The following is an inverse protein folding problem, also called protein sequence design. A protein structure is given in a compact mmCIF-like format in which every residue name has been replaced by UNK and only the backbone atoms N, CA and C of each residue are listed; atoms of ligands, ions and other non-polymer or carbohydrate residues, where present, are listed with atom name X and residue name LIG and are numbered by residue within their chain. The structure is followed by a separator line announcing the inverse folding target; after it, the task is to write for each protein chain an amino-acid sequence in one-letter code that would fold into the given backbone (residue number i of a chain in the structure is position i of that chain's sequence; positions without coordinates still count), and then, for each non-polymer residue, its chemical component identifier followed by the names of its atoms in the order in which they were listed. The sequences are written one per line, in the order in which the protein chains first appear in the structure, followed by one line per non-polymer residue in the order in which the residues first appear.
data_IF_627883976247
#
_entry.id   IF_627883976247
#
_cell.length_a   1.000
_cell.length_b   1.000
_cell.length_c   1.000
_cell.angle_alpha   90.00
_cell.angle_beta   90.00
_cell.angle_gamma   90.00
#
_symmetry.space_group_name_H-M   'P 1'
#
loop_
_entity.id
_entity.type
_entity.pdbx_description
1 polymer ?
#
# COMPACT_ATOMS: atom_id res chain seq x y z
N UNK A 1 -16.17 -11.70 31.90
CA UNK A 1 -15.72 -10.45 31.06
C UNK A 1 -15.84 -10.66 29.65
N UNK A 2 -17.15 -9.94 29.50
CA UNK A 2 -18.03 -9.32 28.29
C UNK A 2 -17.41 -8.24 27.60
N UNK A 3 -16.22 -8.14 27.22
CA UNK A 3 -15.84 -6.92 26.05
C UNK A 3 -15.16 -7.14 25.47
N UNK A 4 -15.16 -6.76 24.16
CA UNK A 4 -14.48 -7.13 22.95
C UNK A 4 -15.20 -8.22 21.81
N UNK A 5 -16.29 -8.36 21.65
CA UNK A 5 -16.54 -9.12 20.56
C UNK A 5 -17.37 -7.89 19.19
N UNK A 6 -16.39 -7.29 19.18
CA UNK A 6 -16.79 -5.85 17.98
C UNK A 6 -16.18 -4.60 18.01
N UNK A 7 -14.53 -5.56 17.73
CA UNK A 7 -13.45 -4.54 17.22
C UNK A 7 -13.99 -5.29 15.57
N UNK A 8 -14.41 -4.75 15.12
CA UNK A 8 -14.32 -4.53 13.74
C UNK A 8 -12.86 -3.86 13.28
N UNK A 9 -11.76 -5.00 13.38
CA UNK A 9 -10.45 -3.73 13.13
C UNK A 9 -10.30 -3.51 11.80
N UNK A 10 -10.48 -2.05 12.29
CA UNK A 10 -10.56 -0.95 12.05
C UNK A 10 -9.38 -1.22 11.06
N UNK A 11 -8.64 -2.13 9.96
CA UNK A 11 -7.81 -2.46 9.14
C UNK A 11 -7.58 -1.46 8.54
N UNK A 12 -7.35 -0.07 8.90
CA UNK A 12 -7.15 1.38 8.42
C UNK A 12 -5.91 1.53 7.20
N UNK A 13 -5.36 0.50 7.11
CA UNK A 13 -4.10 0.65 6.22
C UNK A 13 -5.12 -0.07 4.65
N UNK A 14 -6.28 -1.03 4.64
CA UNK A 14 -7.14 -1.56 3.97
C UNK A 14 -8.06 -0.74 3.15
N UNK A 15 -9.04 -0.17 4.29
CA UNK A 15 -10.15 0.77 4.16
C UNK A 15 -10.18 2.01 3.97
N UNK A 16 -9.16 2.86 4.23
CA UNK A 16 -9.05 4.23 3.57
C UNK A 16 -8.73 4.15 2.06
N UNK A 17 -9.51 5.40 1.40
CA UNK A 17 -9.68 5.52 0.29
C UNK A 17 -8.20 6.13 -0.41
N UNK A 18 -7.67 6.88 0.00
CA UNK A 18 -6.43 7.23 0.13
C UNK A 18 -5.35 6.03 0.04
N UNK A 19 -5.42 4.94 0.87
CA UNK A 19 -4.41 3.98 0.38
C UNK A 19 -4.81 3.31 -0.92
N UNK A 20 -6.09 2.96 -1.08
CA UNK A 20 -6.80 2.13 -2.31
C UNK A 20 -6.42 3.09 -3.51
N UNK A 21 -6.43 4.21 -3.56
CA UNK A 21 -5.98 4.80 -4.84
C UNK A 21 -4.60 4.85 -4.82
N UNK A 22 -3.40 5.21 -4.10
CA UNK A 22 -2.43 4.80 -3.97
C UNK A 22 -1.61 3.50 -4.32
N UNK A 23 -2.10 2.03 -3.70
CA UNK A 23 -1.97 0.72 -4.04
C UNK A 23 -2.57 0.48 -5.47
N UNK A 24 -3.37 0.68 -6.23
CA UNK A 24 -4.30 0.55 -7.47
C UNK A 24 -3.50 1.36 -8.58
N UNK A 25 -3.02 2.85 -8.57
CA UNK A 25 -2.47 3.40 -8.85
C UNK A 25 -1.01 3.20 -9.56
N UNK A 26 -0.07 2.78 -8.34
CA UNK A 26 1.19 2.22 -7.89
C UNK A 26 1.16 0.52 -9.47
N UNK A 27 0.40 -0.48 -8.98
CA UNK A 27 -0.01 -1.35 -9.79
C UNK A 27 -0.18 -1.78 -11.08
N UNK A 28 -1.31 -0.50 -10.50
CA UNK A 28 -1.51 -0.42 -12.52
C UNK A 28 -0.30 -0.09 -13.15
N UNK A 29 0.03 0.91 -12.82
CA UNK A 29 1.33 1.37 -13.87
C UNK A 29 2.51 0.45 -13.84
N UNK A 30 2.95 -0.48 -12.96
CA UNK A 30 3.44 -1.92 -12.92
C UNK A 30 2.92 -3.03 -13.59
N UNK A 31 2.00 -2.72 -14.40
CA UNK A 31 0.75 -3.99 -15.64
C UNK A 31 0.83 -4.93 -14.57
N UNK A 32 0.45 -4.70 -12.81
CA UNK A 32 0.50 -5.57 -11.43
C UNK A 32 -1.40 -5.20 -11.66
N UNK A 33 -1.83 -6.82 -11.72
CA UNK A 33 -3.38 -7.11 -11.53
C UNK A 33 -3.39 -8.15 -10.30
N UNK A 34 -4.66 -8.04 -9.48
CA UNK A 34 -4.90 -9.10 -8.57
C UNK A 34 -3.94 -9.61 -7.84
N UNK A 35 -3.17 -9.05 -7.56
CA UNK A 35 -2.21 -9.70 -6.56
C UNK A 35 -2.31 -9.60 -4.59
N UNK A 36 -3.84 -8.47 -4.06
CA UNK A 36 -4.12 -8.85 -2.65
C UNK A 36 -5.67 -9.07 -3.62
N UNK A 37 -5.77 -9.89 -2.19
CA UNK A 37 -7.07 -10.25 -1.92
C UNK A 37 -8.17 -9.03 -1.79
N UNK A 38 -7.11 -7.68 -1.37
CA UNK A 38 -7.47 -6.41 -0.51
C UNK A 38 -7.71 -6.75 0.73
N UNK A 39 -6.69 -8.35 1.53
CA UNK A 39 -6.57 -8.50 2.90
C UNK A 39 -5.55 -7.75 3.33
N UNK A 40 -5.38 -7.38 4.77
CA UNK A 40 -4.53 -7.03 5.19
C UNK A 40 -3.34 -7.48 5.65
N UNK A 41 -3.00 -8.90 5.55
CA UNK A 41 -2.00 -9.49 5.73
C UNK A 41 -1.06 -9.89 4.29
N UNK A 42 -1.83 -9.94 3.22
CA UNK A 42 -1.18 -9.87 1.92
C UNK A 42 -0.77 -8.38 1.54
N UNK A 43 -1.27 -7.00 2.19
CA UNK A 43 -0.92 -5.26 1.81
C UNK A 43 0.17 -5.07 3.15
N UNK A 44 -0.14 -5.59 4.00
CA UNK A 44 1.03 -5.44 5.33
C UNK A 44 1.91 -5.89 5.28
N UNK A 45 1.95 -8.14 4.83
CA UNK A 45 2.95 -8.52 5.38
C UNK A 45 3.74 -9.05 3.85
N UNK A 46 3.12 -8.88 3.24
CA UNK A 46 3.21 -8.67 2.08
C UNK A 46 3.03 -10.60 1.36
N UNK A 47 2.12 -11.34 1.90
CA UNK A 47 2.17 -12.64 2.21
C UNK A 47 0.85 -13.39 1.00
N UNK A 48 1.74 -12.92 -0.46
CA UNK A 48 0.97 -13.13 -1.62
C UNK A 48 0.96 -14.82 -2.16
N UNK A 49 -0.79 -14.93 -1.88
CA UNK A 49 -1.01 -16.26 -2.18
C UNK A 49 -1.30 -16.67 -3.82
N UNK A 50 -1.59 -15.74 -4.12
CA UNK A 50 -1.74 -15.68 -5.99
C UNK A 50 -0.49 -15.96 -6.23
N UNK A 51 -0.42 -16.77 -7.63
CA UNK A 51 0.88 -16.67 -8.47
C UNK A 51 0.88 -15.39 -9.50
N UNK A 52 2.16 -14.75 -9.65
CA UNK A 52 2.54 -13.53 -10.25
C UNK A 52 3.69 -13.48 -11.00
N UNK A 53 3.93 -12.83 -12.09
CA UNK A 53 4.90 -12.77 -12.74
C UNK A 53 6.02 -12.27 -11.99
N UNK A 54 6.48 -11.70 -10.94
CA UNK A 54 7.19 -11.19 -9.75
C UNK A 54 7.16 -12.18 -8.69
N UNK A 55 8.44 -12.67 -8.69
CA UNK A 55 8.84 -12.82 -7.30
C UNK A 55 8.21 -12.46 -6.19
N UNK A 56 8.27 -13.52 -5.25
CA UNK A 56 7.63 -12.67 -3.80
C UNK A 56 8.35 -11.38 -2.99
N UNK A 57 9.50 -11.92 -3.70
CA UNK A 57 10.63 -10.78 -2.41
C UNK A 57 10.46 -9.57 -3.41
N UNK A 58 9.99 -9.47 -4.54
CA UNK A 58 9.64 -8.27 -5.69
C UNK A 58 8.85 -7.68 -5.02
N UNK A 59 7.05 -8.56 -5.04
CA UNK A 59 6.15 -8.16 -4.43
C UNK A 59 6.40 -7.48 -3.04
N UNK A 60 6.92 -8.26 -2.05
CA UNK A 60 6.91 -7.37 -0.42
C UNK A 60 7.84 -6.39 -0.37
N UNK A 61 8.87 -5.67 -1.69
CA UNK A 61 9.50 -5.02 -1.84
C UNK A 61 8.56 -3.58 -2.10
N UNK A 62 8.15 -4.22 -3.01
CA UNK A 62 6.90 -2.85 -3.86
C UNK A 62 5.83 -2.54 -2.84
N UNK A 63 5.35 -3.51 -2.38
CA UNK A 63 3.82 -3.46 -1.16
C UNK A 63 4.89 -2.40 0.00
N UNK A 64 6.17 -2.81 0.50
CA UNK A 64 6.96 -2.09 1.45
C UNK A 64 6.49 -0.58 0.87
N UNK A 65 7.15 -0.28 -0.30
CA UNK A 65 7.26 1.27 -0.82
C UNK A 65 6.09 2.01 -0.50
N UNK A 66 5.25 1.14 -1.17
CA UNK A 66 3.93 2.13 -0.83
C UNK A 66 3.40 2.44 0.41
N UNK A 67 3.96 1.21 1.00
CA UNK A 67 3.50 1.50 2.55
C UNK A 67 3.89 2.44 3.48
N UNK A 68 5.49 2.37 2.69
CA UNK A 68 6.11 3.69 3.63
C UNK A 68 6.07 4.74 3.27
N UNK A 69 5.23 5.18 1.83
CA UNK A 69 4.96 6.63 1.39
C UNK A 69 3.40 6.97 1.90
N UNK A 70 2.29 5.92 2.33
CA UNK A 70 1.58 6.22 2.17
C UNK A 70 1.96 6.33 4.10
N UNK A 71 2.43 6.03 4.56
CA UNK A 71 2.91 6.86 6.07
C UNK A 71 3.44 7.64 6.26
N UNK A 72 4.16 8.29 5.27
CA UNK A 72 4.76 9.41 5.36
C UNK A 72 4.02 10.53 5.05
N UNK A 73 2.55 10.25 3.98
CA UNK A 73 1.74 11.26 4.09
C UNK A 73 0.82 11.35 4.78
N UNK A 74 0.77 10.29 5.89
CA UNK A 74 -0.62 10.56 6.64
C UNK A 74 0.62 11.27 8.00
N UNK A 75 1.40 11.52 7.91
CA UNK A 75 2.65 12.12 9.55
C UNK A 75 1.98 13.31 8.74
N UNK A 76 2.47 13.81 7.33
CA UNK A 76 3.10 15.24 7.26
C UNK A 76 1.21 15.71 6.98
N UNK A 77 0.44 15.07 7.11
CA UNK A 77 -0.67 15.61 7.02
C UNK A 77 -1.44 16.30 8.68
N UNK A 78 -0.44 15.00 9.66
CA UNK A 78 -0.85 15.12 11.13
C UNK A 78 -0.30 16.24 11.59
N UNK A 79 1.25 16.68 10.72
CA UNK A 79 1.67 18.12 11.35
C UNK A 79 1.39 19.15 10.10
N UNK A 80 0.22 19.45 9.31
CA UNK A 80 -0.21 20.35 8.54
C UNK A 80 0.34 20.77 8.01
N UNK A 81 1.24 19.77 6.85
CA UNK A 81 2.20 19.90 5.82
C UNK A 81 1.41 19.82 4.84
N UNK A 82 1.71 20.07 3.60
CA UNK A 82 0.63 20.29 2.21
C UNK A 82 0.45 18.77 1.91
N UNK A 83 -0.95 19.18 1.15
CA UNK A 83 -1.28 18.15 0.74
C UNK A 83 -0.32 17.20 -0.53
N UNK A 84 0.31 16.79 -0.44
CA UNK A 84 1.12 16.00 -1.59
C UNK A 84 -0.07 14.91 -2.45
N UNK A 85 -0.10 15.86 -3.87
CA UNK A 85 -1.65 14.66 -4.54
C UNK A 85 -0.89 13.18 -4.78
N UNK A 86 -1.87 12.53 -4.90
CA UNK A 86 -1.71 10.54 -5.02
C UNK A 86 -0.70 10.47 -6.28
N UNK A 87 -1.14 11.48 -7.41
CA UNK A 87 -0.17 11.50 -8.48
C UNK A 87 0.77 11.79 -8.32
N UNK A 88 1.48 12.74 -7.64
CA UNK A 88 3.23 13.00 -7.45
C UNK A 88 4.00 11.89 -6.54
N UNK A 89 3.12 11.43 -5.57
CA UNK A 89 3.34 10.20 -4.72
C UNK A 89 3.84 8.55 -5.63
N UNK A 90 2.47 8.48 -6.43
CA UNK A 90 2.62 7.49 -7.63
C UNK A 90 4.14 8.05 -8.08
N UNK A 91 4.02 9.01 -8.80
CA UNK A 91 5.61 9.04 -9.73
C UNK A 91 6.90 9.08 -8.58
N UNK A 92 6.73 9.43 -7.48
CA UNK A 92 7.88 9.05 -6.10
C UNK A 92 8.23 7.67 -5.92
N UNK A 93 6.82 6.87 -5.94
CA UNK A 93 7.54 5.59 -5.60
C UNK A 93 8.38 4.58 -6.77
N UNK A 94 7.34 5.01 -8.19
CA UNK A 94 7.86 4.22 -9.55
C UNK A 94 9.46 4.79 -9.66
N UNK A 95 9.49 5.97 -9.38
CA UNK A 95 11.01 6.38 -9.60
C UNK A 95 12.06 5.53 -8.35
N UNK A 96 11.95 5.26 -7.31
CA UNK A 96 12.53 4.67 -6.36
C UNK A 96 12.41 2.90 -6.62
N UNK A 97 11.21 2.50 -7.35
CA UNK A 97 10.93 1.36 -7.67
C UNK A 97 11.77 1.09 -9.01
N UNK A 98 11.79 1.82 -9.95
CA UNK A 98 13.00 2.04 -11.52
C UNK A 98 14.51 1.76 -11.02
N UNK A 99 14.74 2.04 -9.84
CA UNK A 99 16.49 2.35 -9.51
C UNK A 99 16.54 0.64 -8.48
N UNK A 100 15.69 -0.11 -8.71
CA UNK A 100 15.18 -1.01 -8.27
C UNK A 100 15.88 -2.22 -9.37
N UNK A 101 16.02 -1.66 -10.80
CA UNK A 101 16.01 -2.16 -12.31
C UNK A 101 17.17 -2.80 -12.63
#
# INVERSE_FOLDING_TARGET
MKYLSHVRKENFLVDCSVSNSLYEGVLKVLGIYNICANDYAERAYGIVHRKHRYNQETVFIILSVIRYHLWSIRCMKTFGKDNQSIDQTIRKILGKLCLLR
#
